data_IF_757873732192
#
_entry.id   IF_757873732192
#
_cell.length_a   1.000
_cell.length_b   1.000
_cell.length_c   1.000
_cell.angle_alpha   90.00
_cell.angle_beta   90.00
_cell.angle_gamma   90.00
#
_symmetry.space_group_name_H-M   'P 1'
#
loop_
_entity.id
_entity.type
_entity.pdbx_description
1 polymer ?
#
# COMPACT_ATOMS: atom_id res chain seq x y z
N UNK A 1 0.14 21.54 -30.44
CA UNK A 1 0.27 22.46 -29.70
C UNK A 1 -0.87 22.92 -28.83
N UNK A 2 -1.90 23.21 -29.84
CA UNK A 2 -3.67 23.40 -29.53
C UNK A 2 -4.23 22.73 -28.42
N UNK A 3 -3.84 21.46 -28.91
CA UNK A 3 -4.11 20.00 -27.71
C UNK A 3 -4.08 20.04 -26.19
N UNK A 4 -3.07 20.60 -26.14
CA UNK A 4 -1.74 20.41 -25.13
C UNK A 4 -2.82 21.67 -24.21
N UNK A 5 -2.98 22.96 -24.56
CA UNK A 5 -4.22 24.27 -23.80
C UNK A 5 -5.24 23.92 -23.95
N UNK A 6 -5.74 22.63 -24.55
CA UNK A 6 -7.22 22.44 -23.96
C UNK A 6 -7.51 21.49 -22.89
N UNK A 7 -6.41 20.64 -22.82
CA UNK A 7 -6.39 19.86 -21.38
C UNK A 7 -6.58 20.60 -20.13
N UNK A 8 -5.77 21.63 -20.53
CA UNK A 8 -5.62 22.81 -19.46
C UNK A 8 -6.60 23.68 -18.87
N UNK A 9 -7.79 23.24 -19.10
CA UNK A 9 -9.04 24.05 -19.02
C UNK A 9 -9.89 22.86 -18.97
N UNK A 10 -9.91 21.40 -18.78
CA UNK A 10 -10.81 20.76 -18.13
C UNK A 10 -11.45 21.01 -16.90
N UNK A 11 -12.96 21.35 -16.24
CA UNK A 11 -12.87 22.16 -14.70
C UNK A 11 -12.69 20.86 -14.08
N UNK A 12 -12.77 21.21 -12.77
CA UNK A 12 -12.15 20.17 -11.69
C UNK A 12 -13.34 18.90 -11.75
N UNK A 13 -14.14 19.15 -12.02
CA UNK A 13 -15.16 18.35 -12.10
C UNK A 13 -15.25 17.02 -13.01
N UNK A 14 -14.39 17.39 -14.10
CA UNK A 14 -13.95 15.82 -14.94
C UNK A 14 -12.89 15.38 -14.64
N UNK A 15 -12.05 15.91 -13.69
CA UNK A 15 -10.81 14.99 -13.17
C UNK A 15 -11.20 14.66 -11.32
N UNK A 16 -12.57 14.69 -11.08
CA UNK A 16 -12.64 14.12 -9.94
C UNK A 16 -12.57 12.99 -9.45
N UNK A 17 -12.57 11.68 -10.83
CA UNK A 17 -12.58 10.61 -10.64
C UNK A 17 -11.01 10.22 -10.52
N UNK A 18 -10.01 10.91 -11.22
CA UNK A 18 -8.55 11.10 -10.63
C UNK A 18 -8.05 11.20 -9.27
N UNK A 19 -8.74 12.23 -9.36
CA UNK A 19 -8.29 12.40 -7.73
C UNK A 19 -8.67 11.56 -6.55
N UNK A 20 -10.48 10.84 -6.89
CA UNK A 20 -10.83 10.05 -6.03
C UNK A 20 -9.96 8.76 -6.00
N UNK A 21 -9.48 8.23 -7.22
CA UNK A 21 -8.95 7.24 -7.44
C UNK A 21 -7.02 7.03 -6.53
N UNK A 22 -6.69 8.10 -7.01
CA UNK A 22 -5.68 8.84 -6.13
C UNK A 22 -5.51 8.94 -4.80
N UNK A 23 -6.57 9.47 -4.22
CA UNK A 23 -6.70 10.09 -2.92
C UNK A 23 -7.53 8.53 -1.90
N UNK A 24 -8.07 7.90 -2.53
CA UNK A 24 -8.15 6.29 -2.12
C UNK A 24 -7.36 5.55 -2.12
N UNK A 25 -6.34 5.52 -3.13
CA UNK A 25 -5.04 4.67 -3.18
C UNK A 25 -3.45 4.79 -2.19
N UNK A 26 -4.14 6.56 -1.61
CA UNK A 26 -2.96 6.75 -0.55
C UNK A 26 -3.56 5.92 0.47
N UNK A 27 -3.94 5.45 0.97
CA UNK A 27 -4.26 4.35 2.75
C UNK A 27 -3.61 3.21 2.93
N UNK A 28 -3.46 2.94 1.41
CA UNK A 28 -2.38 1.49 1.65
C UNK A 28 -1.19 1.92 1.27
N UNK A 29 -0.74 3.42 1.02
CA UNK A 29 0.91 3.74 1.83
C UNK A 29 0.50 4.07 2.88
N UNK A 30 -0.29 4.64 3.48
CA UNK A 30 -0.25 4.60 4.69
C UNK A 30 -0.18 3.71 5.81
N UNK A 31 -0.60 2.10 5.39
CA UNK A 31 -0.55 0.67 5.72
C UNK A 31 0.65 0.21 6.40
N UNK A 32 1.59 0.93 4.60
CA UNK A 32 2.97 0.24 4.15
C UNK A 32 4.02 1.67 5.52
N UNK A 33 3.23 2.32 5.60
CA UNK A 33 4.24 3.46 6.66
C UNK A 33 3.55 2.96 8.23
N UNK A 34 2.80 2.18 8.25
CA UNK A 34 2.75 2.16 9.50
C UNK A 34 3.43 0.53 9.62
N UNK A 35 3.51 -0.45 8.86
CA UNK A 35 4.64 -1.57 8.94
C UNK A 35 5.88 -1.09 9.26
N UNK A 36 6.57 -0.46 8.46
CA UNK A 36 7.53 0.23 8.47
C UNK A 36 7.96 0.84 9.96
N UNK A 37 7.01 1.56 10.21
CA UNK A 37 7.20 2.23 11.73
C UNK A 37 7.30 1.02 13.47
N UNK A 38 6.84 -0.37 12.59
CA UNK A 38 6.11 -1.23 13.70
C UNK A 38 7.09 -1.15 14.61
N UNK A 39 8.52 -1.34 14.09
CA UNK A 39 9.67 -1.98 14.80
C UNK A 39 10.44 -0.89 15.97
N UNK A 40 9.56 0.58 15.47
CA UNK A 40 10.57 1.57 16.40
C UNK A 40 9.71 1.14 18.08
N UNK A 41 9.15 1.22 18.54
CA UNK A 41 8.11 1.30 19.70
C UNK A 41 8.27 -0.04 20.11
N UNK A 42 8.32 -1.41 19.35
CA UNK A 42 7.77 -2.57 19.88
C UNK A 42 9.18 -3.39 19.93
N UNK A 43 10.28 -3.37 19.04
CA UNK A 43 11.53 -3.65 19.32
C UNK A 43 12.28 -3.79 20.57
N UNK A 44 12.11 -2.43 20.95
CA UNK A 44 12.74 -2.85 22.48
C UNK A 44 11.80 -3.37 23.48
N UNK A 45 10.32 -3.48 23.23
CA UNK A 45 9.47 -3.93 24.53
C UNK A 45 9.29 -5.67 23.95
N UNK A 46 9.55 -6.18 22.86
CA UNK A 46 10.34 -7.27 22.72
C UNK A 46 11.17 -8.01 23.11
N UNK A 47 12.52 -6.89 23.14
CA UNK A 47 13.94 -7.39 24.39
C UNK A 47 13.68 -7.27 25.64
N UNK A 48 12.29 -6.40 26.23
CA UNK A 48 12.01 -6.32 27.94
C UNK A 48 11.80 -7.84 28.28
N UNK A 49 11.92 -7.61 29.50
CA UNK A 49 11.68 -9.12 30.28
C UNK A 49 10.08 -9.38 30.60
N UNK A 50 9.15 -8.40 30.17
CA UNK A 50 7.80 -8.38 29.88
C UNK A 50 7.16 -8.32 28.82
N UNK A 51 8.01 -9.07 27.76
CA UNK A 51 7.71 -9.57 26.58
C UNK A 51 6.55 -10.64 26.62
N UNK A 52 5.54 -10.52 25.93
CA UNK A 52 4.99 -11.88 25.93
C UNK A 52 5.47 -13.10 25.11
N UNK A 53 6.08 -12.20 23.61
CA UNK A 53 7.38 -13.26 23.41
C UNK A 53 8.46 -12.54 23.09
N UNK A 54 9.56 -12.95 24.36
CA UNK A 54 10.89 -12.62 24.29
C UNK A 54 11.83 -13.24 23.52
N UNK A 55 13.15 -11.94 22.81
CA UNK A 55 13.49 -12.56 21.62
C UNK A 55 14.95 -12.15 22.46
N UNK A 56 16.31 -12.86 22.00
CA UNK A 56 17.57 -12.46 21.98
C UNK A 56 18.33 -11.28 20.64
N UNK A 57 19.24 -10.83 21.11
CA UNK A 57 19.62 -9.41 20.70
C UNK A 57 19.62 -10.32 19.06
N UNK A 58 20.31 -11.29 18.80
CA UNK A 58 20.55 -11.86 17.20
C UNK A 58 19.05 -11.84 16.79
N UNK A 59 18.01 -12.43 17.26
CA UNK A 59 16.68 -12.55 16.87
C UNK A 59 15.96 -10.99 16.90
N UNK A 60 16.41 -10.44 17.43
CA UNK A 60 16.14 -9.01 17.19
C UNK A 60 16.39 -7.97 15.67
N UNK A 61 17.34 -8.13 15.42
CA UNK A 61 17.90 -7.96 13.65
C UNK A 61 17.45 -8.92 12.64
N UNK A 62 16.34 -9.78 12.91
CA UNK A 62 15.90 -10.36 12.41
C UNK A 62 14.53 -9.67 12.41
N UNK A 63 13.64 -9.58 13.36
CA UNK A 63 12.17 -8.69 13.83
C UNK A 63 12.44 -7.76 13.17
N UNK A 64 13.32 -6.83 12.87
CA UNK A 64 13.71 -5.30 12.60
C UNK A 64 13.90 -5.78 11.07
N UNK A 65 14.33 -6.44 10.20
CA UNK A 65 15.17 -6.08 9.05
C UNK A 65 13.73 -7.17 8.04
N UNK A 66 13.33 -7.92 8.25
CA UNK A 66 12.61 -9.17 7.57
C UNK A 66 11.47 -8.76 6.94
N UNK A 67 10.67 -7.48 7.31
CA UNK A 67 9.99 -6.69 6.55
C UNK A 67 10.47 -6.01 5.26
N UNK A 68 11.86 -5.61 5.26
CA UNK A 68 12.20 -4.16 4.50
C UNK A 68 13.30 -6.22 3.55
N UNK A 69 13.08 -7.06 4.25
CA UNK A 69 13.91 -8.16 3.13
C UNK A 69 12.95 -8.58 1.99
N UNK A 70 11.72 -8.39 2.29
CA UNK A 70 10.32 -8.96 1.95
C UNK A 70 9.95 -7.72 0.34
N UNK A 71 10.38 -6.46 0.54
CA UNK A 71 10.13 -5.85 -0.41
C UNK A 71 10.82 -6.00 -1.81
N UNK A 72 11.90 -6.20 -1.59
CA UNK A 72 12.77 -6.68 -3.00
C UNK A 72 11.71 -8.33 -3.32
N UNK A 73 11.27 -9.48 -2.64
CA UNK A 73 11.34 -10.27 -3.80
C UNK A 73 9.32 -9.56 -4.00
N UNK A 74 8.80 -8.84 -3.20
CA UNK A 74 7.36 -8.54 -3.65
C UNK A 74 7.77 -7.73 -5.22
N UNK A 75 9.00 -6.35 -5.33
CA UNK A 75 9.42 -5.82 -6.27
C UNK A 75 9.66 -6.98 -7.87
N UNK A 76 10.45 -7.78 -7.48
CA UNK A 76 10.43 -8.20 -8.87
C UNK A 76 9.70 -9.41 -8.89
N UNK A 77 8.30 -9.19 -8.44
CA UNK A 77 7.38 -10.46 -9.34
C UNK A 77 5.92 -9.18 -9.24
N UNK A 78 6.34 -8.19 -9.49
CA UNK A 78 5.32 -6.73 -8.94
C UNK A 78 5.00 -6.71 -10.71
N UNK A 79 6.22 -6.51 -11.74
CA UNK A 79 5.54 -6.81 -13.73
C UNK A 79 4.69 -8.08 -13.33
N UNK A 80 5.35 -9.32 -13.53
CA UNK A 80 4.36 -10.54 -13.62
C UNK A 80 2.81 -10.30 -13.34
N UNK A 81 2.90 -9.91 -12.26
CA UNK A 81 1.01 -10.08 -11.19
C UNK A 81 0.19 -8.79 -11.73
N UNK A 82 1.08 -7.34 -12.28
CA UNK A 82 0.50 -6.45 -13.08
C UNK A 82 0.34 -6.78 -14.55
N UNK A 83 0.66 -8.00 -15.11
CA UNK A 83 0.22 -8.23 -16.68
C UNK A 83 -0.39 -9.02 -16.32
N UNK A 84 -0.62 -10.35 -15.22
CA UNK A 84 -1.40 -11.29 -15.37
C UNK A 84 -2.90 -10.81 -14.76
N UNK A 85 -3.10 -9.79 -13.78
CA UNK A 85 -4.57 -9.91 -12.84
C UNK A 85 -4.89 -8.54 -13.05
N UNK A 86 -3.58 -7.27 -13.46
CA UNK A 86 -3.90 -6.03 -13.30
C UNK A 86 -4.06 -5.29 -12.37
N UNK A 87 -3.76 -3.92 -12.11
CA UNK A 87 -3.00 -3.02 -11.56
C UNK A 87 -4.13 -2.65 -9.97
N UNK A 88 -5.39 -2.58 -10.28
CA UNK A 88 -5.98 -2.42 -9.21
C UNK A 88 -6.42 -3.74 -8.76
N UNK A 89 -6.25 -4.51 -9.03
CA UNK A 89 -6.53 -6.32 -8.38
C UNK A 89 -5.14 -6.43 -7.76
N UNK A 90 -3.80 -6.16 -7.86
CA UNK A 90 -2.67 -6.48 -7.48
C UNK A 90 -2.89 -5.21 -6.05
N UNK A 91 -2.98 -3.92 -6.40
CA UNK A 91 -3.60 -3.08 -5.00
C UNK A 91 -4.50 -3.66 -4.13
N UNK A 92 -5.54 -4.48 -4.72
CA UNK A 92 -6.45 -4.85 -3.74
C UNK A 92 -6.36 -5.90 -2.50
N UNK A 93 -5.21 -7.05 -3.46
CA UNK A 93 -4.77 -8.44 -3.43
C UNK A 93 -3.95 -8.31 -1.99
N UNK A 94 -2.96 -6.85 -2.29
CA UNK A 94 -1.58 -6.99 -1.66
C UNK A 94 -2.27 -5.87 -0.44
N UNK A 95 -3.47 -4.85 -0.10
CA UNK A 95 -3.81 -4.92 1.00
C UNK A 95 -4.74 -5.81 1.84
N UNK A 96 -5.15 -6.54 1.38
CA UNK A 96 -5.72 -7.63 2.12
C UNK A 96 -5.00 -8.74 2.54
N UNK A 97 -3.69 -8.89 2.03
CA UNK A 97 -2.50 -9.74 2.48
C UNK A 97 -2.19 -8.73 3.64
N UNK A 98 -1.80 -7.13 3.25
CA UNK A 98 -1.62 -6.40 5.14
C UNK A 98 -2.49 -6.96 5.94
N UNK A 99 -3.82 -6.83 5.60
CA UNK A 99 -4.69 -6.67 6.82
C UNK A 99 -4.46 -8.22 7.55
N UNK A 100 -4.42 -9.34 6.79
CA UNK A 100 -3.78 -10.67 7.41
C UNK A 100 -2.51 -10.46 7.93
N UNK A 101 -1.61 -10.04 7.58
CA UNK A 101 -0.38 -9.68 8.49
C UNK A 101 -0.69 -9.11 10.09
N UNK A 102 -1.16 -7.75 9.52
CA UNK A 102 -1.77 -7.75 11.19
C UNK A 102 -2.52 -8.42 12.10
N UNK A 103 -3.47 -9.42 11.30
CA UNK A 103 -3.61 -10.51 12.31
C UNK A 103 -2.76 -11.36 12.85
N UNK A 104 -1.96 -11.89 11.99
CA UNK A 104 -0.62 -12.57 12.71
C UNK A 104 -0.03 -12.06 13.15
N UNK A 105 0.22 -10.73 13.21
CA UNK A 105 1.45 -10.16 13.87
C UNK A 105 0.35 -9.62 15.68
N UNK A 106 -0.78 -9.62 15.37
CA UNK A 106 -1.79 -9.25 16.29
C UNK A 106 -2.03 -10.66 18.00
N UNK A 107 -1.47 -11.68 17.11
CA UNK A 107 -2.45 -12.99 17.31
C UNK A 107 -1.01 -13.77 17.61
N UNK A 108 -0.12 -13.21 17.00
CA UNK A 108 1.52 -13.79 17.30
C UNK A 108 1.47 -14.32 18.55
N UNK A 109 2.28 -15.64 18.90
CA UNK A 109 2.14 -16.38 20.01
C UNK A 109 3.99 -16.69 20.04
N UNK A 110 4.77 -17.09 18.83
CA UNK A 110 5.71 -17.05 18.68
C UNK A 110 6.40 -16.38 17.67
N UNK A 111 7.87 -16.10 18.19
CA UNK A 111 8.75 -15.38 17.03
C UNK A 111 8.62 -15.81 15.67
N UNK A 112 8.19 -17.30 15.22
CA UNK A 112 7.87 -17.37 13.84
C UNK A 112 7.30 -16.90 13.20
N UNK A 113 5.71 -16.94 13.67
CA UNK A 113 4.45 -16.25 13.17
C UNK A 113 4.77 -14.64 13.14
N UNK A 114 5.34 -14.09 14.13
CA UNK A 114 5.83 -12.93 14.01
C UNK A 114 6.93 -12.71 12.87
N UNK A 115 7.48 -12.90 12.51
CA UNK A 115 8.54 -13.48 11.54
C UNK A 115 7.68 -13.59 10.02
N UNK A 116 6.91 -14.35 10.06
CA UNK A 116 6.37 -14.75 9.01
C UNK A 116 5.02 -13.47 8.55
N UNK A 117 4.54 -12.97 9.51
CA UNK A 117 3.79 -11.63 9.34
C UNK A 117 4.71 -10.10 8.63
N UNK A 118 6.05 -10.10 9.53
CA UNK A 118 6.55 -9.27 8.69
C UNK A 118 7.22 -9.43 7.34
N UNK A 119 7.79 -10.39 7.25
CA UNK A 119 8.21 -11.02 5.86
C UNK A 119 7.13 -10.66 4.29
N UNK A 120 5.56 -11.26 5.32
CA UNK A 120 4.53 -11.18 4.43
C UNK A 120 4.59 -9.80 3.99
N UNK A 121 4.30 -8.93 5.09
CA UNK A 121 3.69 -7.40 4.50
C UNK A 121 4.79 -6.50 3.80
N UNK A 122 6.06 -7.45 4.15
CA UNK A 122 7.58 -6.43 3.31
C UNK A 122 6.97 -6.97 1.91
N UNK A 123 6.53 -8.17 1.36
CA UNK A 123 6.70 -8.57 -0.08
C UNK A 123 4.98 -7.86 -0.66
N UNK A 124 4.15 -7.96 0.37
CA UNK A 124 3.10 -6.75 -0.26
C UNK A 124 3.57 -5.61 -0.14
N UNK A 125 3.96 -4.92 0.17
CA UNK A 125 4.78 -3.44 0.36
C UNK A 125 5.89 -3.42 -1.37
N UNK A 126 6.37 -4.27 -1.57
CA UNK A 126 6.95 -4.29 -2.82
C UNK A 126 5.98 -4.49 -3.89
N UNK A 127 4.83 -5.25 -3.57
CA UNK A 127 4.10 -5.19 -4.89
C UNK A 127 3.32 -3.85 -4.91
N UNK A 128 2.65 -3.36 -3.80
CA UNK A 128 2.17 -1.87 -3.53
C UNK A 128 3.06 -0.48 -4.17
N UNK A 129 4.42 -0.62 -3.58
CA UNK A 129 5.23 0.54 -4.40
C UNK A 129 5.34 -0.04 -5.93
N UNK A 130 5.69 -0.86 -6.13
CA UNK A 130 5.94 -0.99 -7.93
C UNK A 130 4.33 -1.34 -8.64
N UNK A 131 3.33 -0.91 -7.88
CA UNK A 131 1.71 -0.97 -8.65
C UNK A 131 1.25 0.30 -8.55
N UNK A 132 1.51 1.47 -7.37
CA UNK A 132 1.20 2.78 -7.40
C UNK A 132 1.59 3.64 -8.52
N UNK A 133 2.63 3.80 -8.65
CA UNK A 133 3.23 4.36 -9.48
C UNK A 133 2.60 4.29 -11.25
N UNK A 134 2.51 3.20 -11.30
CA UNK A 134 2.18 2.70 -12.59
C UNK A 134 0.40 3.28 -12.80
N UNK A 135 -0.24 2.56 -11.70
CA UNK A 135 -1.71 2.76 -12.09
C UNK A 135 -1.30 4.00 -12.05
N UNK A 136 -1.15 5.44 -11.13
CA UNK A 136 -1.62 6.93 -11.27
C UNK A 136 -0.59 7.33 -12.42
N UNK A 137 0.36 6.55 -12.93
CA UNK A 137 0.70 6.95 -14.54
C UNK A 137 -0.22 6.82 -15.49
N UNK A 138 -1.19 5.26 -14.88
CA UNK A 138 -2.34 5.33 -16.67
C UNK A 138 -3.15 5.98 -16.38
N UNK A 139 -3.48 6.16 -14.84
CA UNK A 139 -4.86 6.90 -14.76
C UNK A 139 -5.02 8.77 -14.67
N UNK A 140 -3.81 9.06 -14.04
CA UNK A 140 -3.90 10.31 -13.81
C UNK A 140 -3.42 11.57 -15.50
N UNK A 141 -3.70 12.86 -15.53
CA UNK A 141 -3.51 13.28 -16.51
C UNK A 141 -1.98 13.99 -16.27
N UNK A 142 -0.97 13.90 -17.04
CA UNK A 142 0.57 14.46 -17.12
C UNK A 142 0.99 15.56 -15.85
N UNK A 143 -0.41 16.85 -15.88
CA UNK A 143 -0.23 17.74 -14.82
C UNK A 143 -0.46 17.65 -13.94
N UNK A 144 -0.85 16.94 -13.64
CA UNK A 144 -1.35 16.16 -11.76
C UNK A 144 -0.65 15.09 -11.47
N UNK A 145 -0.22 14.26 -12.12
CA UNK A 145 0.98 12.73 -11.77
C UNK A 145 1.80 13.07 -11.08
N UNK A 146 2.71 14.19 -10.90
CA UNK A 146 3.90 14.84 -10.25
C UNK A 146 3.71 14.65 -9.00
N UNK A 147 2.66 15.41 -8.37
CA UNK A 147 1.96 15.69 -7.04
C UNK A 147 1.56 14.57 -6.23
N UNK A 148 0.81 13.67 -7.14
CA UNK A 148 0.17 12.56 -6.87
C UNK A 148 1.20 11.78 -6.29
N UNK A 149 2.36 11.37 -6.96
CA UNK A 149 3.16 10.72 -7.07
C UNK A 149 4.35 10.73 -5.52
N UNK A 150 4.22 12.08 -5.57
CA UNK A 150 4.80 12.67 -4.40
C UNK A 150 4.28 12.32 -2.99
N UNK A 151 2.90 12.48 -3.52
CA UNK A 151 2.18 12.28 -1.95
C UNK A 151 2.00 10.60 -1.55
N UNK A 152 2.36 9.71 -2.55
CA UNK A 152 2.74 8.17 -2.38
C UNK A 152 4.38 8.72 -0.93
N UNK A 153 4.73 8.96 -1.26
CA UNK A 153 6.08 9.27 -0.02
C UNK A 153 5.64 9.76 1.07
N UNK A 154 5.00 10.78 0.92
CA UNK A 154 4.60 12.02 2.21
C UNK A 154 3.26 11.16 3.02
N UNK A 155 2.67 10.25 2.76
CA UNK A 155 1.34 9.26 3.53
C UNK A 155 2.16 8.07 3.62
N UNK A 156 3.39 7.40 3.35
CA UNK A 156 4.22 6.70 3.49
C UNK A 156 5.21 7.07 5.14
N UNK A 157 5.24 8.24 5.02
CA UNK A 157 6.04 8.74 6.54
C UNK A 157 5.04 9.38 7.25
N UNK A 158 3.55 9.49 7.24
CA UNK A 158 2.47 9.84 7.93
C UNK A 158 2.40 8.47 8.85
N UNK A 159 2.05 7.49 7.80
CA UNK A 159 2.27 6.29 8.54
C UNK A 159 3.30 5.83 9.26
N UNK A 160 4.23 6.02 9.11
CA UNK A 160 5.41 5.48 10.07
C UNK A 160 5.26 6.84 11.45
N UNK A 161 5.29 7.85 11.35
CA UNK A 161 5.13 8.80 12.18
C UNK A 161 3.89 8.20 13.21
N UNK A 162 2.52 8.23 12.80
CA UNK A 162 1.72 7.92 13.40
C UNK A 162 1.59 6.20 14.39
N UNK A 163 2.08 5.42 13.43
CA UNK A 163 2.50 4.25 14.24
C UNK A 163 3.60 3.71 15.31
N UNK A 164 4.83 4.91 15.08
CA UNK A 164 5.26 5.50 16.29
C UNK A 164 4.54 6.15 17.87
N UNK A 165 3.66 6.94 17.03
CA UNK A 165 2.49 7.34 18.56
C UNK A 165 1.72 6.49 18.56
N UNK A 166 1.31 5.30 17.80
CA UNK A 166 -0.03 4.31 18.41
C UNK A 166 0.96 3.40 19.31
N UNK A 167 2.07 3.21 19.18
CA UNK A 167 2.87 2.20 19.78
C UNK A 167 3.70 3.32 21.37
N UNK A 168 3.44 3.91 21.23
CA UNK A 168 4.05 4.46 22.32
C UNK A 168 2.88 4.52 23.74
N UNK A 169 1.74 4.16 23.18
CA UNK A 169 0.24 3.82 24.09
C UNK A 169 -0.11 2.65 23.88
N UNK A 170 0.28 1.79 22.99
CA UNK A 170 -0.98 1.16 22.91
C UNK A 170 0.30 -0.86 22.95
N UNK A 171 -0.68 -1.84 23.46
CA UNK A 171 0.25 -2.83 23.34
C UNK A 171 0.37 -3.34 22.11
N UNK A 172 1.46 -4.36 21.30
CA UNK A 172 1.64 -4.65 20.02
C UNK A 172 0.27 -5.88 19.52
N UNK A 173 -0.56 -5.86 20.15
CA UNK A 173 -1.74 -6.58 20.03
C UNK A 173 -3.09 -5.51 19.62
N UNK A 174 -2.99 -4.51 20.40
CA UNK A 174 -3.96 -3.46 20.56
C UNK A 174 -3.75 -3.05 18.78
N UNK A 175 -2.34 -1.69 19.07
CA UNK A 175 -1.70 -1.69 17.48
C UNK A 175 -2.22 -2.28 16.78
N UNK A 176 -1.82 -3.53 16.59
CA UNK A 176 -1.79 -3.78 15.19
C UNK A 176 -3.29 -4.44 14.98
N UNK A 177 -4.31 -4.95 15.92
CA UNK A 177 -5.54 -4.30 15.38
C UNK A 177 -6.37 -3.22 15.01
N UNK A 178 -5.79 -2.06 15.37
CA UNK A 178 -6.22 -0.54 15.46
C UNK A 178 -5.71 -0.51 13.85
N UNK A 179 -4.22 -0.61 13.60
CA UNK A 179 -3.51 -0.51 12.38
C UNK A 179 -4.03 -1.16 11.25
N UNK A 180 -4.90 -2.23 11.52
CA UNK A 180 -5.89 -2.89 10.90
C UNK A 180 -6.94 -3.28 10.68
N UNK A 181 -7.13 -1.63 10.40
CA UNK A 181 -8.33 -0.79 9.76
C UNK A 181 -8.07 -0.18 8.82
N UNK A 182 -7.05 0.06 8.57
CA UNK A 182 -6.26 1.64 7.35
C UNK A 182 -6.60 0.97 6.15
N UNK A 183 -5.85 -0.97 6.11
CA UNK A 183 -6.48 -1.94 4.50
C UNK A 183 -7.33 -1.96 4.52
N UNK A 184 -8.28 -2.19 5.44
CA UNK A 184 -9.86 -2.34 5.19
C UNK A 184 -10.87 -1.31 4.50
N UNK A 185 -10.14 0.11 5.85
CA UNK A 185 -10.58 1.21 4.85
C UNK A 185 -10.24 1.37 3.20
N UNK A 186 -9.04 1.14 3.11
CA UNK A 186 -8.80 1.28 1.68
C UNK A 186 -9.45 0.04 0.62
N UNK A 187 -9.73 -0.98 1.37
CA UNK A 187 -10.31 -2.32 0.82
C UNK A 187 -11.89 -1.73 0.33
N UNK A 188 -12.31 -0.97 1.00
CA UNK A 188 -13.87 -0.87 0.75
C UNK A 188 -14.13 0.72 0.15
N UNK A 189 -13.27 1.87 0.04
CA UNK A 189 -13.04 2.61 -0.45
C UNK A 189 -12.71 2.49 -2.35
N UNK A 190 -11.79 1.34 -2.58
CA UNK A 190 -10.95 1.82 -3.47
C UNK A 190 -11.32 0.17 -4.63
N UNK A 191 -12.50 -0.42 -3.69
CA UNK A 191 -13.25 -1.60 -4.84
C UNK A 191 -14.16 -0.86 -6.05
N UNK A 192 -14.74 -0.14 -5.70
CA UNK A 192 -15.17 1.21 -7.13
C UNK A 192 -14.75 1.83 -7.53
N UNK A 193 -12.87 1.97 -7.49
CA UNK A 193 -12.25 2.76 -8.45
C UNK A 193 -11.91 1.69 -9.69
N UNK A 194 -11.97 2.56 -11.08
CA UNK A 194 -11.40 2.08 -12.19
C UNK A 194 -10.24 1.11 -12.40
N UNK A 195 -10.41 0.45 -13.00
CA UNK A 195 -8.88 -0.82 -13.90
C UNK A 195 -7.97 0.40 -14.58
N UNK A 196 -7.06 0.36 -14.62
CA UNK A 196 -6.26 0.91 -15.74
C UNK A 196 -6.34 0.80 -16.75
N UNK A 197 -6.70 1.66 -17.96
CA UNK A 197 -7.01 1.55 -19.44
C UNK A 197 -5.84 0.78 -19.98
N UNK A 198 -4.57 0.84 -19.78
CA UNK A 198 -3.67 -0.06 -20.32
C UNK A 198 -3.54 -1.60 -19.95
N UNK A 199 -4.07 -1.65 -18.77
CA UNK A 199 -4.23 -3.14 -18.66
C UNK A 199 -5.58 -3.85 -19.64
N UNK A 200 -6.61 -2.87 -19.81
CA UNK A 200 -7.78 -3.74 -21.08
C UNK A 200 -7.05 -3.61 -22.51
N UNK A 201 -6.30 -3.10 -22.89
CA UNK A 201 -5.35 -3.02 -23.97
C UNK A 201 -4.35 -4.20 -24.29
N UNK A 202 -3.71 -4.36 -23.18
CA UNK A 202 -2.90 -5.82 -23.15
C UNK A 202 -3.18 -6.81 -22.89
N UNK A 203 -4.42 -7.26 -22.78
CA UNK A 203 -5.77 -8.07 -22.89
C UNK A 203 -6.26 -8.12 -24.17
N UNK A 204 -6.10 -7.40 -25.04
CA UNK A 204 -7.18 -7.05 -26.50
C UNK A 204 -8.81 -6.81 -25.84
N UNK A 205 -9.01 -6.10 -24.50
CA UNK A 205 -9.94 -6.04 -24.00
C UNK A 205 -10.41 -4.11 -24.88
N UNK A 206 -10.32 -3.47 -25.75
CA UNK A 206 -10.25 -2.75 -26.70
C UNK A 206 -11.40 -1.86 -26.14
N UNK A 207 -12.46 -2.30 -26.25
CA UNK A 207 -13.75 -1.65 -25.71
C UNK A 207 -14.31 -1.45 -24.63
N UNK A 208 -13.30 -2.38 -23.69
CA UNK A 208 -13.50 -1.55 -22.22
C UNK A 208 -12.32 -0.84 -21.68
N UNK A 209 -11.04 -0.61 -22.11
CA UNK A 209 -10.14 0.19 -22.17
C UNK A 209 -10.52 1.76 -22.50
N UNK A 210 -11.50 1.72 -23.87
CA UNK A 210 -11.79 2.79 -24.08
C UNK A 210 -13.13 3.36 -23.30
N UNK A 211 -14.04 2.54 -22.62
CA UNK A 211 -14.87 2.88 -21.57
C UNK A 211 -13.93 3.55 -20.13
N UNK A 212 -13.25 2.87 -19.96
CA UNK A 212 -12.25 3.37 -18.71
C UNK A 212 -11.48 4.61 -19.02
N UNK A 213 -11.32 4.99 -20.13
CA UNK A 213 -10.61 5.98 -20.67
C UNK A 213 -11.54 7.33 -20.79
N UNK A 214 -12.52 7.11 -20.55
CA UNK A 214 -14.15 8.16 -21.29
C UNK A 214 -14.10 8.96 -19.93
N UNK A 215 -14.54 7.25 -18.76
CA UNK A 215 -15.05 7.23 -17.64
C UNK A 215 -13.90 8.53 -16.78
N UNK A 216 -12.59 8.11 -17.17
CA UNK A 216 -11.47 8.90 -16.43
C UNK A 216 -11.27 9.69 -17.08
N UNK A 217 -11.68 10.28 -17.82
CA UNK A 217 -11.15 12.23 -19.09
C UNK A 217 -12.36 13.10 -19.66
N UNK A 218 -13.65 12.22 -19.20
CA UNK A 218 -14.91 12.93 -19.86
C UNK A 218 -15.27 12.09 -21.26
#
# INVERSE_FOLDING_TARGET
QVHRVMISILPLKERSLQYTAALTSLWVTISSGLHLGWTSPYLPFLLSKDSPIPITNDQSAWVATLYMVGGPFGALFTGVFLDVIGRKTVLLASSFALFVSWMLIAFATTLHELLIGRFFAGFCDGLIFGAIPIYFGEITDPEIRGLLSCSITITFQIGTVLMNVIGSYLTIRDSALVCSVIPVIFLVMFIWMPESPNYFLIKGKTEKAKRCLVALHG
#
